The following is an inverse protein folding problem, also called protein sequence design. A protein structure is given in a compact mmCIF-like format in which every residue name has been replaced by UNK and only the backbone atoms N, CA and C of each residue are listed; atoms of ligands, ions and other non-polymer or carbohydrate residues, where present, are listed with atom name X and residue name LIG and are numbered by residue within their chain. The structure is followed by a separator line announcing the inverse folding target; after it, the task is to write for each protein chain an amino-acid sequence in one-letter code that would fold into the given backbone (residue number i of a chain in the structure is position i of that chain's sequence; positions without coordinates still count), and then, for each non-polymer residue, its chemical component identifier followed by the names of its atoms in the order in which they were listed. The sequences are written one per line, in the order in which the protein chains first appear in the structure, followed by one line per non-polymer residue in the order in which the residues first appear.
data_IF_235609091791
#
_entry.id   IF_235609091791
#
_cell.length_a   1.000
_cell.length_b   1.000
_cell.length_c   1.000
_cell.angle_alpha   90.00
_cell.angle_beta   90.00
_cell.angle_gamma   90.00
#
_symmetry.space_group_name_H-M   'P 1'
#
loop_
_entity.id
_entity.type
_entity.pdbx_description
1 polymer ?
#
# COMPACT_ATOMS: atom_id res chain seq x y z
N UNK A 1 9.05 44.83 92.80
CA UNK A 1 8.17 43.85 92.04
C UNK A 1 8.65 42.44 93.48
N UNK A 2 7.52 42.18 94.16
CA UNK A 2 7.86 41.20 94.81
C UNK A 2 8.02 39.82 94.17
N UNK A 3 9.45 39.05 94.95
CA UNK A 3 9.52 37.63 94.04
C UNK A 3 8.31 36.67 93.67
N UNK A 4 7.45 36.74 94.53
CA UNK A 4 5.50 36.08 94.41
C UNK A 4 5.08 36.51 92.81
N UNK A 5 5.33 38.01 92.70
CA UNK A 5 4.98 38.60 91.53
C UNK A 5 5.31 38.31 90.28
N UNK A 6 6.86 37.70 90.43
CA UNK A 6 8.08 37.30 88.97
C UNK A 6 7.68 35.76 89.18
N UNK A 7 7.65 35.42 90.13
CA UNK A 7 7.29 33.86 89.98
C UNK A 7 5.46 33.63 89.40
N UNK A 8 4.68 34.70 89.53
CA UNK A 8 3.63 34.27 88.86
C UNK A 8 3.48 34.79 87.50
N UNK A 9 4.24 35.56 87.08
CA UNK A 9 4.46 36.37 85.10
C UNK A 9 5.59 34.82 84.72
N UNK A 10 6.44 34.51 85.64
CA UNK A 10 6.76 33.35 84.78
C UNK A 10 5.98 32.14 84.56
N UNK A 11 5.09 31.67 85.76
CA UNK A 11 4.55 30.76 85.62
C UNK A 11 2.75 31.03 84.40
N UNK A 12 2.48 31.99 84.47
CA UNK A 12 1.91 32.21 83.62
C UNK A 12 2.09 32.28 81.88
N UNK A 13 3.46 33.00 81.68
CA UNK A 13 4.42 32.85 80.46
C UNK A 13 4.45 31.31 80.16
N UNK A 14 4.58 30.52 81.12
CA UNK A 14 4.91 28.93 80.49
C UNK A 14 3.37 28.42 80.61
N UNK A 15 2.26 28.52 81.18
CA UNK A 15 0.88 28.16 80.94
C UNK A 15 0.48 28.71 79.54
N UNK A 16 1.16 29.98 79.15
CA UNK A 16 0.67 30.40 77.66
C UNK A 16 1.51 29.67 76.93
N UNK A 17 2.47 29.62 76.73
CA UNK A 17 3.28 28.02 76.10
C UNK A 17 2.87 27.02 75.68
N UNK A 18 2.42 26.50 77.19
CA UNK A 18 2.45 25.13 76.92
C UNK A 18 0.80 25.28 76.46
N UNK A 19 -0.19 25.93 76.17
CA UNK A 19 -1.38 26.13 75.92
C UNK A 19 -1.15 26.14 74.19
N UNK A 20 0.12 27.11 74.02
CA UNK A 20 0.20 27.24 72.37
C UNK A 20 0.47 25.74 71.96
N UNK A 21 1.76 25.22 72.66
CA UNK A 21 2.04 23.95 72.10
C UNK A 21 0.59 22.71 72.41
N UNK A 22 0.13 23.24 73.01
CA UNK A 22 -1.22 21.84 73.12
C UNK A 22 -1.90 22.40 71.89
N UNK A 23 -2.21 23.31 71.04
CA UNK A 23 -3.08 23.99 70.20
C UNK A 23 -2.58 23.59 69.13
N UNK A 24 -1.15 23.66 69.00
CA UNK A 24 -0.52 23.04 67.90
C UNK A 24 -0.27 21.66 67.49
N UNK A 25 -0.66 21.25 68.47
CA UNK A 25 -0.23 19.15 68.55
C UNK A 25 -1.62 18.78 68.37
N UNK A 26 -2.30 19.62 68.36
CA UNK A 26 -3.85 19.07 67.39
C UNK A 26 -4.98 20.00 67.05
N UNK A 27 -4.30 20.39 65.90
CA UNK A 27 -5.55 21.08 65.07
C UNK A 27 -6.46 20.65 64.49
N UNK A 28 -8.22 21.44 65.46
CA UNK A 28 -9.57 20.11 65.01
C UNK A 28 -9.71 21.06 64.20
N UNK A 29 -8.94 22.13 63.91
CA UNK A 29 -10.25 23.03 62.43
C UNK A 29 -9.35 23.06 61.60
N UNK A 30 -9.78 24.64 60.78
CA UNK A 30 -9.08 24.62 59.75
C UNK A 30 -7.41 25.68 59.59
N UNK A 31 -7.03 25.23 59.29
CA UNK A 31 -5.57 26.03 58.97
C UNK A 31 -5.74 26.58 57.79
N UNK A 32 -5.36 28.22 58.14
CA UNK A 32 -5.09 29.08 57.79
C UNK A 32 -3.51 30.05 57.60
N UNK A 33 -3.00 29.75 56.70
CA UNK A 33 -1.81 30.42 56.51
C UNK A 33 -1.38 32.21 55.38
N UNK A 34 -0.96 32.77 55.97
CA UNK A 34 -0.83 34.03 55.07
C UNK A 34 0.11 33.91 54.46
N UNK A 35 1.97 32.85 54.75
CA UNK A 35 2.42 32.72 53.75
C UNK A 35 3.07 30.70 54.00
N UNK A 36 4.46 30.95 53.60
CA UNK A 36 4.65 29.50 53.13
C UNK A 36 4.61 28.45 55.01
N UNK A 37 4.30 27.33 53.80
CA UNK A 37 4.45 26.32 55.36
C UNK A 37 5.48 25.35 54.70
N UNK A 38 6.90 25.55 55.97
CA UNK A 38 8.46 24.98 55.31
C UNK A 38 7.81 23.40 56.35
N UNK A 39 8.19 22.38 55.73
CA UNK A 39 8.86 21.36 56.43
C UNK A 39 9.77 20.13 55.99
N UNK A 40 10.84 20.38 56.94
CA UNK A 40 12.16 20.02 57.23
C UNK A 40 11.86 18.31 56.77
N UNK A 41 11.28 17.74 57.10
CA UNK A 41 11.13 16.37 56.89
C UNK A 41 11.15 15.70 55.68
N UNK A 42 11.65 15.10 54.83
CA UNK A 42 11.62 14.15 53.75
C UNK A 42 9.80 14.16 53.19
N UNK A 43 9.15 13.22 54.53
CA UNK A 43 7.92 12.66 54.36
C UNK A 43 7.07 14.18 54.70
N UNK A 44 6.82 15.34 54.23
CA UNK A 44 6.32 17.03 54.08
C UNK A 44 5.18 16.95 54.59
N UNK A 45 4.28 16.28 54.16
CA UNK A 45 2.89 16.12 54.13
C UNK A 45 1.96 14.77 54.18
N UNK A 46 1.42 14.34 55.26
CA UNK A 46 0.52 13.38 55.03
C UNK A 46 -0.96 13.49 55.10
N UNK A 47 -1.71 12.73 54.19
CA UNK A 47 -3.33 13.22 54.16
C UNK A 47 -3.77 11.55 54.68
N UNK A 48 -4.22 11.16 55.82
CA UNK A 48 -5.09 10.29 56.05
C UNK A 48 -6.65 10.14 56.33
N UNK A 49 -7.08 9.23 55.70
CA UNK A 49 -8.59 9.08 55.52
C UNK A 49 -8.64 8.08 55.50
N UNK A 50 -9.64 7.13 56.83
CA UNK A 50 -10.02 5.93 56.50
C UNK A 50 -9.14 4.78 56.49
N UNK A 51 -8.62 3.99 55.49
CA UNK A 51 -7.28 2.88 55.75
C UNK A 51 -6.04 2.78 54.77
N UNK A 52 -6.32 4.03 53.91
CA UNK A 52 -4.84 4.53 53.28
C UNK A 52 -4.99 6.02 53.37
N UNK A 53 -3.28 6.33 53.33
CA UNK A 53 -2.92 7.40 53.62
C UNK A 53 -2.13 7.91 52.22
N UNK A 54 -2.15 9.08 51.93
CA UNK A 54 -0.84 9.85 50.79
C UNK A 54 -0.28 10.57 51.75
N UNK A 55 1.29 10.41 50.98
CA UNK A 55 2.29 10.98 51.85
C UNK A 55 3.05 11.35 50.34
N UNK A 56 3.39 13.22 51.22
CA UNK A 56 4.21 13.98 50.12
C UNK A 56 5.33 14.47 50.26
N UNK A 57 6.42 13.63 49.54
CA UNK A 57 7.63 13.06 49.84
C UNK A 57 8.42 13.99 48.88
N UNK A 58 9.10 14.69 49.49
CA UNK A 58 11.11 15.42 48.82
C UNK A 58 11.91 14.55 49.79
N UNK A 59 12.30 13.73 49.00
CA UNK A 59 13.62 12.62 49.54
C UNK A 59 15.12 13.53 48.46
N UNK A 60 15.02 14.34 48.36
CA UNK A 60 16.39 15.43 47.81
C UNK A 60 16.79 15.26 46.65
N UNK A 61 15.96 14.36 45.78
CA UNK A 61 16.18 13.64 44.11
C UNK A 61 14.69 13.88 43.99
N UNK A 62 13.87 13.29 44.24
CA UNK A 62 12.63 13.75 43.63
C UNK A 62 11.17 13.95 44.57
N UNK A 63 10.63 14.60 43.86
CA UNK A 63 9.21 14.58 44.87
C UNK A 63 7.79 13.55 44.45
N UNK A 64 7.39 12.94 45.35
CA UNK A 64 6.40 11.90 45.31
C UNK A 64 5.23 12.87 45.91
N UNK A 65 4.18 11.90 45.72
CA UNK A 65 2.63 11.53 45.83
C UNK A 65 2.61 9.87 46.26
N UNK A 66 3.19 9.49 47.24
CA UNK A 66 2.99 7.90 47.40
C UNK A 66 1.55 7.66 48.22
N UNK A 67 1.06 6.06 48.41
CA UNK A 67 -0.23 5.80 49.11
C UNK A 67 0.73 4.83 50.25
N UNK A 68 -0.01 4.64 51.70
CA UNK A 68 0.36 3.70 52.60
C UNK A 68 -0.53 2.75 52.06
N UNK A 69 0.43 1.11 52.48
CA UNK A 69 -0.33 -0.28 52.62
C UNK A 69 -1.64 0.47 53.27
N UNK A 70 -2.77 -1.02 52.92
CA UNK A 70 -4.39 -0.83 53.29
C UNK A 70 -4.21 -1.03 55.10
N UNK A 71 -4.72 -0.42 56.28
CA UNK A 71 -4.48 -0.48 57.43
C UNK A 71 -3.58 0.73 58.03
N UNK A 72 -2.95 1.10 57.38
CA UNK A 72 -1.61 2.19 57.44
C UNK A 72 -1.85 3.32 57.60
N UNK A 73 -2.76 3.94 57.18
CA UNK A 73 -3.17 5.57 56.96
C UNK A 73 -2.33 6.44 57.80
N UNK A 74 -2.32 6.01 59.12
CA UNK A 74 -1.88 7.46 60.00
C UNK A 74 -0.20 7.35 59.68
N UNK A 75 0.41 5.70 59.96
CA UNK A 75 1.50 5.67 60.81
C UNK A 75 2.32 4.77 59.94
N UNK A 76 1.85 4.14 59.09
CA UNK A 76 2.40 3.36 58.07
C UNK A 76 3.32 4.07 56.87
N UNK A 77 4.41 3.34 56.43
CA UNK A 77 5.55 3.58 55.61
C UNK A 77 4.25 3.58 53.88
N UNK A 78 5.03 4.18 53.33
CA UNK A 78 4.35 3.95 51.65
C UNK A 78 4.58 2.01 50.64
N UNK A 79 3.84 1.93 50.50
CA UNK A 79 4.04 0.88 49.55
C UNK A 79 4.28 1.14 48.07
N UNK A 80 4.27 0.07 47.58
CA UNK A 80 5.48 -0.45 45.83
C UNK A 80 4.84 1.28 45.07
N UNK A 81 3.37 0.88 45.32
CA UNK A 81 2.83 1.84 44.01
C UNK A 81 3.97 3.55 43.99
N UNK A 82 3.74 4.21 42.80
CA UNK A 82 4.31 5.13 42.51
C UNK A 82 3.17 6.24 41.47
N UNK A 83 1.93 6.96 42.37
CA UNK A 83 1.28 6.96 41.38
C UNK A 83 1.34 8.34 40.57
N UNK A 84 2.01 9.46 41.37
CA UNK A 84 3.16 10.70 40.98
C UNK A 84 4.50 10.79 41.12
N UNK A 85 5.14 11.10 40.55
CA UNK A 85 6.30 11.62 40.87
C UNK A 85 7.22 12.52 39.88
N UNK A 86 7.76 13.66 40.39
CA UNK A 86 9.12 14.40 39.35
C UNK A 86 9.98 14.62 39.53
N UNK A 87 10.78 14.17 38.76
CA UNK A 87 12.34 14.21 39.57
C UNK A 87 12.85 16.11 39.95
N UNK A 88 13.32 16.73 40.66
CA UNK A 88 13.72 18.01 41.16
C UNK A 88 14.56 18.79 40.16
N UNK A 89 15.55 18.31 39.87
CA UNK A 89 16.14 19.00 38.45
C UNK A 89 15.49 18.82 37.31
N UNK A 90 15.35 18.02 36.51
CA UNK A 90 15.02 18.08 35.09
C UNK A 90 13.53 18.30 35.22
N UNK A 91 12.53 18.32 36.19
CA UNK A 91 11.55 18.72 36.02
C UNK A 91 10.54 17.55 35.56
N UNK A 92 11.07 16.44 34.87
CA UNK A 92 10.31 15.08 34.23
C UNK A 92 9.78 14.38 35.40
N UNK A 93 8.37 14.60 34.82
CA UNK A 93 6.86 13.68 35.85
C UNK A 93 6.88 12.31 35.21
N UNK A 94 7.01 11.50 36.09
CA UNK A 94 6.55 10.11 36.07
C UNK A 94 5.18 9.25 36.47
N UNK A 95 4.73 8.91 35.72
CA UNK A 95 2.99 8.55 36.22
C UNK A 95 3.28 6.23 36.33
N UNK A 96 3.89 6.01 36.88
CA UNK A 96 3.96 4.90 36.83
C UNK A 96 3.18 3.36 37.27
N UNK A 97 1.43 3.83 37.81
CA UNK A 97 0.64 3.00 37.61
C UNK A 97 -0.53 3.43 36.95
N UNK A 98 0.20 3.83 35.51
CA UNK A 98 -1.19 3.84 34.65
C UNK A 98 -1.86 5.73 34.78
N UNK A 99 -2.55 6.07 33.69
CA UNK A 99 -3.27 7.23 33.88
C UNK A 99 -4.36 6.67 33.29
N UNK A 100 -5.42 7.35 33.75
CA UNK A 100 -6.83 7.11 32.75
C UNK A 100 -7.19 8.50 32.50
N UNK A 101 -7.45 8.95 31.25
CA UNK A 101 -7.86 10.83 30.88
C UNK A 101 -9.06 10.88 30.32
N UNK A 102 -10.08 10.87 30.94
CA UNK A 102 -11.24 11.49 30.19
C UNK A 102 -11.26 12.84 30.23
N UNK A 103 -11.94 13.05 29.18
CA UNK A 103 -12.07 14.38 28.55
C UNK A 103 -10.77 14.60 27.26
N UNK A 104 -9.56 13.70 27.01
CA UNK A 104 -8.88 13.87 26.17
C UNK A 104 -7.52 14.73 26.57
N UNK A 105 -6.09 14.17 25.79
CA UNK A 105 -5.29 14.43 26.09
C UNK A 105 -4.38 15.49 24.73
N UNK A 106 -4.28 16.49 25.05
CA UNK A 106 -3.25 17.43 24.12
C UNK A 106 -2.35 17.39 24.31
N UNK A 107 -1.28 16.98 22.93
CA UNK A 107 0.17 16.94 23.05
C UNK A 107 0.62 17.98 22.25
N UNK A 108 1.24 19.21 22.58
CA UNK A 108 1.71 20.18 21.75
C UNK A 108 3.31 20.61 21.85
N UNK A 109 3.67 21.03 20.65
CA UNK A 109 4.95 21.96 20.55
C UNK A 109 6.25 20.81 20.28
N UNK A 110 6.09 20.16 19.37
CA UNK A 110 7.55 19.27 19.11
C UNK A 110 7.46 18.25 20.18
N UNK A 111 6.45 17.70 20.69
CA UNK A 111 6.19 16.84 21.46
C UNK A 111 5.62 15.33 21.02
N UNK A 112 6.16 14.44 20.77
CA UNK A 112 5.41 13.28 20.47
C UNK A 112 5.44 11.88 21.52
N UNK A 113 4.11 11.23 21.10
CA UNK A 113 4.19 10.20 22.22
C UNK A 113 5.04 8.87 21.41
N UNK A 114 5.91 8.37 22.15
CA UNK A 114 6.99 6.90 22.15
C UNK A 114 6.16 6.10 23.46
N UNK A 115 6.04 4.99 22.89
CA UNK A 115 6.08 3.62 23.62
C UNK A 115 7.46 2.99 23.71
N UNK A 116 7.86 2.49 24.91
CA UNK A 116 9.18 1.67 25.08
C UNK A 116 9.12 0.61 25.63
N UNK A 117 8.80 -0.45 24.51
CA UNK A 117 8.96 -1.98 25.30
C UNK A 117 10.12 -2.65 25.77
N UNK A 118 10.64 -2.65 26.22
CA UNK A 118 11.98 -3.47 26.59
C UNK A 118 12.04 -5.12 26.38
N UNK A 119 12.35 -5.99 25.22
CA UNK A 119 12.10 -6.96 24.82
C UNK A 119 12.75 -8.57 26.00
N UNK A 120 13.11 -9.51 25.63
CA UNK A 120 13.99 -10.07 26.58
C UNK A 120 15.22 -9.58 26.40
N UNK A 121 16.39 -9.94 27.17
CA UNK A 121 17.75 -9.80 27.10
C UNK A 121 18.46 -10.90 26.26
N UNK A 122 17.69 -11.69 25.64
CA UNK A 122 17.88 -12.38 24.49
C UNK A 122 17.08 -12.40 23.45
N UNK A 123 17.11 -12.81 22.25
CA UNK A 123 15.67 -13.36 21.43
C UNK A 123 15.83 -14.78 21.18
N UNK A 124 14.95 -15.64 21.05
CA UNK A 124 14.43 -17.05 21.14
C UNK A 124 14.14 -17.20 19.50
N UNK A 125 15.13 -17.63 18.67
CA UNK A 125 14.89 -18.48 17.03
C UNK A 125 13.84 -18.62 17.23
N UNK A 126 13.16 -18.52 16.67
CA UNK A 126 11.29 -18.76 16.02
C UNK A 126 10.28 -18.16 16.83
N UNK A 127 10.54 -17.59 17.91
CA UNK A 127 9.66 -17.00 19.05
C UNK A 127 9.20 -15.73 18.23
N UNK A 128 8.23 -15.09 18.33
CA UNK A 128 7.56 -13.50 17.88
C UNK A 128 7.27 -13.36 18.74
N UNK A 129 7.97 -11.82 19.23
CA UNK A 129 7.86 -10.54 19.53
C UNK A 129 7.00 -9.41 19.45
N UNK A 130 6.41 -9.05 19.96
CA UNK A 130 5.09 -7.47 19.63
C UNK A 130 5.10 -7.07 20.61
N UNK A 131 5.45 -5.16 19.88
CA UNK A 131 5.51 -4.49 20.80
C UNK A 131 4.55 -3.57 20.09
N UNK A 132 3.44 -3.01 21.07
CA UNK A 132 2.20 -2.13 20.17
C UNK A 132 2.07 -0.32 21.25
N UNK A 133 2.78 -0.01 20.16
CA UNK A 133 2.85 1.31 20.11
C UNK A 133 1.79 2.68 20.47
N UNK A 134 0.68 2.31 19.76
CA UNK A 134 -0.52 3.06 20.11
C UNK A 134 -1.53 1.97 19.72
N UNK A 135 -2.72 2.47 20.49
CA UNK A 135 -3.92 1.24 20.35
C UNK A 135 -5.36 1.76 20.55
N UNK A 136 -6.27 1.78 19.33
CA UNK A 136 -7.82 2.19 19.68
C UNK A 136 -8.77 1.11 19.50
N UNK A 137 -9.64 0.52 20.86
CA UNK A 137 -10.48 0.00 20.38
C UNK A 137 -11.69 0.30 20.88
N UNK A 138 -12.57 -0.07 20.24
CA UNK A 138 -14.13 0.47 20.27
C UNK A 138 -14.35 -1.39 20.82
N UNK A 139 -15.68 -0.98 21.83
CA UNK A 139 -16.50 -1.93 22.00
C UNK A 139 -17.63 -1.69 22.09
N UNK A 140 -18.55 -2.52 21.53
CA UNK A 140 -20.27 -2.60 21.89
C UNK A 140 -20.57 -3.75 22.36
N UNK A 141 -21.61 -3.91 23.27
CA UNK A 141 -21.58 -5.04 23.40
C UNK A 141 -20.89 -6.28 23.64
N UNK A 142 -20.89 -7.50 23.10
CA UNK A 142 -19.89 -8.46 23.19
C UNK A 142 -18.78 -8.63 22.22
N UNK A 143 -18.84 -7.29 21.17
CA UNK A 143 -17.91 -7.01 20.30
C UNK A 143 -17.12 -6.14 20.36
N UNK A 144 -15.60 -6.17 20.20
CA UNK A 144 -14.46 -5.40 20.07
C UNK A 144 -13.90 -5.62 19.25
N UNK A 145 -13.84 -4.08 18.28
CA UNK A 145 -12.84 -3.86 16.85
C UNK A 145 -11.49 -3.47 17.24
N UNK A 146 -10.00 -3.48 17.37
CA UNK A 146 -9.46 -3.18 17.67
C UNK A 146 -8.31 -2.26 16.25
N UNK A 147 -7.71 -1.51 16.61
CA UNK A 147 -6.59 -1.01 15.57
C UNK A 147 -5.57 -0.69 16.45
N UNK A 148 -4.49 -0.81 15.96
CA UNK A 148 -2.92 -0.67 17.15
C UNK A 148 -1.92 -0.67 15.58
N UNK A 149 -1.02 0.26 16.17
CA UNK A 149 0.31 0.11 15.26
C UNK A 149 1.47 0.19 16.15
N UNK A 150 2.35 -0.79 15.84
CA UNK A 150 3.14 -1.44 16.71
C UNK A 150 3.71 -1.93 15.84
N UNK A 151 5.30 -2.72 15.73
CA UNK A 151 6.53 -3.69 15.55
C UNK A 151 6.25 -5.19 16.15
N UNK A 152 6.92 -5.85 15.04
CA UNK A 152 7.25 -7.54 15.15
C UNK A 152 8.31 -7.55 15.37
N UNK A 153 9.06 -8.58 15.54
CA UNK A 153 10.35 -9.57 15.63
C UNK A 153 9.87 -10.96 15.27
N UNK A 154 10.38 -11.63 14.36
CA UNK A 154 10.07 -13.09 14.67
C UNK A 154 11.44 -13.21 14.36
N UNK A 155 12.12 -13.85 15.65
CA UNK A 155 13.60 -14.04 15.92
C UNK A 155 13.99 -14.72 14.80
N UNK A 156 15.33 -14.64 14.11
CA UNK A 156 16.52 -15.02 13.56
C UNK A 156 15.69 -15.09 12.16
N UNK A 157 14.65 -14.21 11.59
CA UNK A 157 13.90 -14.47 10.80
C UNK A 157 12.73 -13.22 9.91
N UNK A 158 12.83 -12.11 10.77
CA UNK A 158 12.53 -10.86 10.27
C UNK A 158 11.79 -9.80 11.22
N UNK A 159 12.07 -8.88 11.00
CA UNK A 159 11.21 -7.80 12.07
C UNK A 159 10.82 -6.77 10.91
N UNK A 160 9.50 -6.28 11.43
CA UNK A 160 8.45 -5.39 10.61
C UNK A 160 7.66 -4.17 11.68
N UNK A 161 7.45 -2.88 11.08
CA UNK A 161 6.54 -2.10 11.39
C UNK A 161 5.28 -2.74 11.22
N UNK A 162 3.97 -2.36 11.47
CA UNK A 162 2.97 -2.85 11.66
C UNK A 162 1.46 -1.84 11.82
N UNK A 163 0.88 -1.94 10.60
CA UNK A 163 -0.91 -1.43 11.24
C UNK A 163 -1.69 -2.76 11.36
N UNK A 164 -2.26 -2.83 12.60
CA UNK A 164 -3.16 -3.83 12.21
C UNK A 164 -4.35 -3.66 12.77
N UNK A 165 -5.27 -4.43 12.08
CA UNK A 165 -7.24 -4.01 12.63
C UNK A 165 -7.52 -5.44 12.82
N UNK A 166 -7.85 -5.62 13.80
CA UNK A 166 -9.12 -6.87 14.66
C UNK A 166 -10.15 -6.36 14.05
N UNK A 167 -11.14 -7.44 13.73
CA UNK A 167 -12.41 -6.89 12.90
C UNK A 167 -13.51 -7.15 14.09
N UNK A 168 -14.76 -7.15 14.17
CA UNK A 168 -16.17 -7.54 14.98
C UNK A 168 -15.80 -8.84 15.04
N UNK A 169 -15.78 -9.95 13.81
CA UNK A 169 -15.60 -11.36 13.78
C UNK A 169 -14.19 -11.88 14.67
N UNK A 170 -13.06 -11.04 14.99
CA UNK A 170 -12.41 -11.30 15.48
C UNK A 170 -10.56 -11.62 14.82
N UNK A 171 -10.76 -11.48 13.31
CA UNK A 171 -9.94 -11.81 12.10
C UNK A 171 -8.64 -10.57 12.49
N UNK A 172 -7.97 -10.84 12.39
CA UNK A 172 -6.68 -10.16 12.04
C UNK A 172 -6.03 -9.51 10.75
N UNK A 173 -5.97 -8.27 10.05
CA UNK A 173 -5.54 -7.69 8.93
C UNK A 173 -4.20 -6.86 9.48
N UNK A 174 -3.58 -6.91 8.58
CA UNK A 174 -2.50 -6.07 8.61
C UNK A 174 -1.94 -5.69 7.68
N UNK A 175 -1.03 -4.45 7.82
CA UNK A 175 -0.03 -3.45 6.95
C UNK A 175 1.41 -3.99 7.52
N UNK A 176 1.98 -4.47 6.32
CA UNK A 176 3.60 -4.24 6.91
C UNK A 176 4.79 -3.52 6.35
N UNK A 177 4.95 -2.96 6.60
CA UNK A 177 6.00 -2.32 6.75
C UNK A 177 7.44 -2.92 7.00
N UNK A 178 8.36 -3.24 5.76
CA UNK A 178 9.44 -4.23 5.88
C UNK A 178 10.87 -3.45 6.30
N UNK A 179 11.95 -4.16 6.63
CA UNK A 179 13.37 -3.44 6.60
C UNK A 179 13.76 -2.92 5.43
N UNK A 180 13.44 -3.47 3.70
CA UNK A 180 13.57 -3.05 2.67
C UNK A 180 12.77 -2.22 2.27
N UNK A 181 11.85 -1.54 2.85
CA UNK A 181 10.86 -1.03 2.47
C UNK A 181 9.53 -1.26 1.72
N UNK A 182 9.58 -2.48 1.52
CA UNK A 182 8.32 -3.21 1.60
C UNK A 182 7.11 -3.19 1.91
N UNK A 183 5.98 -2.96 1.55
CA UNK A 183 4.61 -2.52 2.18
C UNK A 183 3.84 -3.67 1.67
N UNK A 184 3.85 -5.11 2.47
CA UNK A 184 2.82 -5.95 2.42
C UNK A 184 1.67 -5.49 2.94
N UNK A 185 0.60 -6.04 2.12
CA UNK A 185 -0.91 -5.88 2.23
C UNK A 185 -1.39 -7.17 1.63
N UNK A 186 -2.31 -7.58 1.93
CA UNK A 186 -3.83 -8.54 1.73
C UNK A 186 -4.08 -8.73 0.07
N UNK A 187 -4.45 -7.10 0.27
CA UNK A 187 -5.47 -6.56 -1.15
C UNK A 187 -5.33 -5.02 -1.40
N UNK A 188 -4.82 -4.08 -2.38
CA UNK A 188 -4.69 -3.07 -2.57
C UNK A 188 -5.77 -3.11 -3.45
N UNK A 189 -6.81 -1.95 -3.00
CA UNK A 189 -7.89 -1.74 -3.75
C UNK A 189 -7.80 -0.49 -3.86
N UNK A 190 -8.04 0.44 -5.18
CA UNK A 190 -8.39 1.66 -5.33
C UNK A 190 -9.35 1.66 -5.58
N UNK A 191 -10.59 2.90 -4.84
CA UNK A 191 -11.85 3.33 -4.55
C UNK A 191 -12.07 4.40 -5.39
N UNK A 192 -10.91 5.71 -5.57
CA UNK A 192 -11.08 6.33 -6.25
C UNK A 192 -11.13 6.32 -7.81
N UNK A 193 -12.19 6.63 -8.58
CA UNK A 193 -11.78 6.39 -10.06
C UNK A 193 -11.53 7.24 -10.67
N UNK A 194 -10.51 8.67 -10.25
CA UNK A 194 -10.65 9.54 -10.83
C UNK A 194 -9.00 9.90 -10.37
N UNK A 195 -8.42 9.07 -9.72
CA UNK A 195 -6.92 8.43 -9.15
C UNK A 195 -6.22 7.87 -9.93
N UNK A 196 -5.20 8.02 -9.90
CA UNK A 196 -4.42 7.13 -11.05
C UNK A 196 -3.70 6.18 -9.64
N UNK A 197 -2.37 5.36 -9.90
CA UNK A 197 -1.80 4.34 -9.41
C UNK A 197 -0.04 4.44 -9.61
N UNK A 198 0.46 5.65 -9.49
CA UNK A 198 1.57 6.12 -10.33
C UNK A 198 2.76 5.23 -9.92
N UNK A 199 3.33 4.70 -10.59
CA UNK A 199 5.18 4.37 -10.40
C UNK A 199 5.37 5.84 -11.54
N UNK A 200 6.63 6.24 -10.24
CA UNK A 200 7.06 7.89 -10.73
C UNK A 200 8.67 6.95 -10.48
N UNK A 201 9.80 7.96 -11.14
CA UNK A 201 11.59 7.38 -11.05
C UNK A 201 11.93 6.90 -12.53
N UNK A 202 12.95 7.53 -13.10
CA UNK A 202 13.52 6.76 -14.10
C UNK A 202 14.85 6.42 -13.57
N UNK A 203 15.00 5.47 -14.06
CA UNK A 203 16.45 4.93 -14.47
C UNK A 203 17.13 5.35 -15.54
N UNK A 204 17.99 5.83 -15.44
CA UNK A 204 18.94 6.16 -17.24
C UNK A 204 19.80 4.98 -17.43
N UNK A 205 19.82 5.15 -18.70
CA UNK A 205 20.61 3.95 -19.41
C UNK A 205 22.44 4.45 -18.75
N UNK A 206 23.61 3.66 -19.10
CA UNK A 206 24.84 4.45 -18.81
C UNK A 206 24.93 5.47 -19.95
N UNK A 207 24.50 5.66 -21.15
CA UNK A 207 24.65 6.38 -22.04
C UNK A 207 23.65 7.79 -22.34
N UNK A 208 22.82 7.82 -21.45
CA UNK A 208 21.81 8.53 -21.24
C UNK A 208 20.59 8.93 -22.80
N UNK A 209 20.69 7.38 -23.29
CA UNK A 209 20.06 7.00 -24.37
C UNK A 209 18.47 6.76 -24.13
N UNK A 210 18.50 6.15 -23.11
CA UNK A 210 17.55 5.27 -22.50
C UNK A 210 16.97 5.57 -21.23
N UNK A 211 15.94 5.88 -21.06
CA UNK A 211 14.44 5.72 -19.60
C UNK A 211 13.59 4.92 -19.34
N UNK A 212 14.16 4.09 -18.23
CA UNK A 212 13.03 3.01 -17.70
C UNK A 212 12.23 3.23 -16.33
N UNK A 213 10.95 3.13 -16.59
CA UNK A 213 10.45 3.19 -14.91
C UNK A 213 9.64 1.92 -14.64
N UNK A 214 9.77 1.35 -13.80
CA UNK A 214 9.29 -0.10 -13.39
C UNK A 214 7.68 0.49 -12.77
N UNK A 215 6.93 -0.44 -13.31
CA UNK A 215 5.43 -0.27 -12.73
C UNK A 215 5.42 -1.74 -11.73
N UNK A 216 5.09 -2.47 -12.44
CA UNK A 216 4.49 -3.27 -11.66
C UNK A 216 5.47 -4.95 -11.95
N UNK A 217 6.13 -5.73 -10.52
CA UNK A 217 6.21 -7.51 -11.19
C UNK A 217 5.35 -8.03 -10.49
N UNK A 218 4.63 -9.35 -11.37
CA UNK A 218 3.97 -10.24 -11.18
C UNK A 218 5.16 -11.41 -10.91
N UNK A 219 5.45 -11.73 -9.73
CA UNK A 219 6.64 -12.58 -9.37
C UNK A 219 5.94 -14.33 -9.16
N UNK A 220 6.93 -15.03 -10.24
CA UNK A 220 5.90 -16.25 -9.98
C UNK A 220 7.29 -17.40 -8.85
N UNK A 221 7.12 -18.57 -8.95
CA UNK A 221 8.17 -19.33 -8.48
C UNK A 221 9.50 -19.43 -9.39
N UNK A 222 10.68 -19.19 -8.19
CA UNK A 222 11.96 -18.87 -8.93
C UNK A 222 11.96 -17.78 -9.86
N UNK A 223 12.68 -18.46 -11.04
CA UNK A 223 12.99 -16.90 -12.35
C UNK A 223 11.72 -16.76 -13.02
N UNK A 224 10.27 -17.05 -12.39
CA UNK A 224 9.08 -16.58 -13.57
C UNK A 224 8.98 -15.40 -12.81
N UNK A 225 8.83 -14.82 -14.01
CA UNK A 225 8.14 -13.32 -13.80
C UNK A 225 7.64 -12.50 -14.48
N UNK A 226 6.48 -11.78 -14.60
CA UNK A 226 5.84 -10.46 -15.31
C UNK A 226 5.92 -9.40 -15.14
N UNK A 227 6.92 -8.68 -15.74
CA UNK A 227 6.70 -6.90 -15.86
C UNK A 227 5.85 -6.44 -16.65
N UNK A 228 5.20 -5.14 -16.36
CA UNK A 228 5.26 -3.99 -16.81
C UNK A 228 5.94 -3.03 -16.72
N UNK A 229 6.46 -2.47 -17.50
CA UNK A 229 6.98 -1.22 -17.33
C UNK A 229 6.59 -0.26 -18.45
N UNK A 230 7.39 1.34 -18.32
CA UNK A 230 7.10 2.00 -19.20
C UNK A 230 8.78 2.32 -19.49
N UNK A 231 9.15 2.60 -21.06
CA UNK A 231 10.35 2.37 -21.63
C UNK A 231 10.65 3.49 -22.33
N UNK A 232 11.47 4.48 -22.46
CA UNK A 232 11.60 6.13 -23.41
C UNK A 232 13.06 5.71 -24.41
N UNK A 233 13.14 5.71 -25.46
CA UNK A 233 14.34 5.89 -26.23
C UNK A 233 14.00 7.32 -26.73
N UNK A 234 15.25 8.12 -25.97
CA UNK A 234 15.31 9.80 -26.08
C UNK A 234 15.43 10.23 -27.43
N UNK A 235 14.25 10.85 -27.74
CA UNK A 235 13.81 11.67 -29.00
C UNK A 235 13.62 10.97 -30.09
N UNK A 236 13.41 9.32 -29.64
CA UNK A 236 12.56 8.79 -30.51
C UNK A 236 11.42 8.35 -30.56
N UNK A 237 11.19 7.58 -29.46
CA UNK A 237 9.63 6.92 -29.39
C UNK A 237 9.80 6.49 -27.49
N UNK A 238 8.44 6.30 -26.93
CA UNK A 238 8.30 5.39 -26.03
C UNK A 238 7.36 4.67 -26.23
N UNK A 239 7.08 3.36 -24.94
CA UNK A 239 6.09 2.45 -24.99
C UNK A 239 6.04 2.35 -23.55
N UNK A 240 4.89 1.43 -23.34
CA UNK A 240 4.39 0.45 -22.12
C UNK A 240 5.07 -1.05 -22.66
N UNK A 241 5.53 -1.50 -22.27
CA UNK A 241 6.34 -2.81 -22.15
C UNK A 241 5.46 -4.28 -21.21
N UNK A 242 5.64 -4.86 -21.83
CA UNK A 242 5.34 -6.38 -21.18
C UNK A 242 6.71 -7.32 -21.35
N UNK A 243 7.54 -7.69 -20.01
CA UNK A 243 8.36 -8.46 -20.08
C UNK A 243 7.86 -9.76 -19.52
N UNK A 244 7.92 -10.81 -20.30
CA UNK A 244 7.74 -12.40 -19.47
C UNK A 244 9.10 -13.01 -19.53
N UNK A 245 9.66 -14.07 -18.44
CA UNK A 245 10.79 -14.41 -18.31
C UNK A 245 10.51 -15.38 -17.50
N UNK A 246 11.40 -16.88 -17.83
CA UNK A 246 11.59 -18.23 -17.18
C UNK A 246 13.28 -18.38 -16.58
N UNK A 247 13.68 -17.50 -16.94
CA UNK A 247 15.36 -17.57 -16.56
C UNK A 247 15.64 -18.03 -18.24
N UNK A 248 15.50 -18.22 -18.42
CA UNK A 248 15.82 -19.17 -20.25
C UNK A 248 15.33 -18.63 -21.20
N UNK A 249 13.94 -18.40 -21.25
CA UNK A 249 13.09 -17.55 -22.35
C UNK A 249 12.54 -16.31 -22.00
N UNK A 250 12.79 -15.82 -22.84
CA UNK A 250 11.94 -14.09 -22.85
C UNK A 250 11.08 -13.56 -23.63
N UNK A 251 10.27 -13.35 -23.38
CA UNK A 251 9.18 -13.05 -24.33
C UNK A 251 8.98 -11.06 -24.08
N UNK A 252 9.19 -10.66 -25.06
CA UNK A 252 9.04 -8.62 -25.09
C UNK A 252 8.33 -8.16 -25.78
N UNK A 253 7.31 -7.16 -25.26
CA UNK A 253 5.60 -6.93 -26.07
C UNK A 253 5.99 -4.95 -25.68
N UNK A 254 5.84 -4.60 -26.95
CA UNK A 254 5.62 -3.24 -26.92
C UNK A 254 4.96 -2.65 -27.24
N UNK A 255 4.41 -1.67 -26.94
CA UNK A 255 3.06 -0.78 -27.17
C UNK A 255 3.73 0.89 -27.03
N UNK A 256 3.76 0.75 -28.64
CA UNK A 256 4.49 2.69 -28.35
C UNK A 256 3.55 4.01 -28.89
N UNK A 257 4.05 5.07 -28.73
CA UNK A 257 3.48 5.94 -29.00
C UNK A 257 2.57 6.45 -30.34
N UNK A 258 3.64 5.47 -31.02
CA UNK A 258 3.37 6.16 -32.74
C UNK A 258 2.33 4.71 -32.99
N UNK A 259 1.67 4.24 -31.92
CA UNK A 259 0.36 3.17 -32.53
C UNK A 259 0.37 2.02 -32.57
N UNK A 260 2.01 1.77 -33.26
CA UNK A 260 2.79 0.50 -33.29
C UNK A 260 2.80 -0.73 -32.11
N UNK A 261 2.59 -2.01 -32.43
CA UNK A 261 2.39 -2.84 -31.37
C UNK A 261 3.76 -3.96 -32.16
N UNK A 262 5.08 -4.40 -30.62
CA UNK A 262 6.07 -5.40 -31.23
C UNK A 262 5.69 -6.52 -30.48
N UNK A 263 6.21 -7.27 -30.81
CA UNK A 263 7.07 -8.33 -29.98
C UNK A 263 8.11 -8.84 -30.67
N UNK A 264 9.29 -10.12 -29.75
CA UNK A 264 10.04 -10.54 -30.34
C UNK A 264 9.86 -12.47 -31.19
N UNK A 265 8.54 -12.48 -30.45
CA UNK A 265 7.98 -13.95 -31.25
C UNK A 265 6.94 -13.26 -32.12
N UNK A 266 6.09 -14.20 -32.21
CA UNK A 266 4.68 -13.83 -33.62
C UNK A 266 3.29 -13.78 -32.60
N UNK A 267 2.70 -12.72 -32.80
CA UNK A 267 1.49 -12.71 -32.87
C UNK A 267 0.52 -14.05 -33.29
N UNK A 268 0.19 -15.21 -32.68
CA UNK A 268 -1.03 -16.15 -32.80
C UNK A 268 -2.27 -16.06 -32.83
N UNK A 269 -3.61 -15.70 -33.72
CA UNK A 269 -4.58 -16.24 -33.36
C UNK A 269 -5.01 -17.82 -33.35
N UNK A 270 -5.58 -18.05 -32.41
CA UNK A 270 -6.55 -19.35 -32.05
C UNK A 270 -7.24 -19.51 -33.67
N UNK A 271 -7.97 -20.83 -34.75
CA UNK A 271 -8.10 -20.85 -35.41
C UNK A 271 -8.58 -22.49 -35.67
N UNK A 272 -8.56 -23.17 -34.02
CA UNK A 272 -9.19 -24.69 -34.10
C UNK A 272 -10.81 -24.81 -34.96
N UNK A 273 -10.55 -26.01 -35.62
CA UNK A 273 -11.92 -26.19 -35.99
C UNK A 273 -13.14 -25.89 -35.03
N UNK A 274 -12.86 -26.96 -34.16
CA UNK A 274 -13.82 -27.00 -33.37
C UNK A 274 -14.57 -25.50 -32.49
N UNK A 275 -13.47 -24.65 -32.91
CA UNK A 275 -14.59 -22.99 -32.48
C UNK A 275 -15.08 -22.58 -32.97
N UNK A 276 -15.44 -23.43 -34.22
CA UNK A 276 -16.37 -22.49 -35.49
C UNK A 276 -17.53 -23.66 -36.09
N UNK A 277 -18.62 -22.74 -36.42
CA UNK A 277 -19.65 -23.58 -36.56
C UNK A 277 -19.95 -23.01 -38.18
N UNK A 278 -21.16 -23.21 -39.28
CA UNK A 278 -21.42 -23.23 -40.03
C UNK A 278 -20.11 -22.83 -41.15
N UNK A 279 -18.83 -23.76 -41.36
CA UNK A 279 -18.03 -23.82 -42.11
C UNK A 279 -18.18 -23.85 -43.32
N UNK A 280 -18.35 -22.31 -44.18
CA UNK A 280 -18.26 -22.25 -45.65
C UNK A 280 -17.37 -22.10 -46.36
N UNK A 281 -16.90 -22.55 -47.70
CA UNK A 281 -16.14 -22.42 -48.23
C UNK A 281 -16.46 -20.40 -48.81
N UNK A 282 -15.21 -20.09 -49.22
CA UNK A 282 -15.18 -18.72 -50.13
C UNK A 282 -15.59 -19.20 -51.78
N UNK A 283 -16.66 -18.83 -52.17
CA UNK A 283 -17.14 -18.80 -53.28
C UNK A 283 -16.82 -17.82 -54.42
N UNK A 284 -16.43 -18.00 -55.76
CA UNK A 284 -16.25 -16.65 -56.75
C UNK A 284 -15.29 -16.12 -55.74
N UNK A 285 -14.01 -16.60 -55.51
CA UNK A 285 -12.79 -16.04 -54.81
C UNK A 285 -11.96 -15.27 -55.92
N UNK A 286 -11.38 -15.98 -56.80
CA UNK A 286 -10.81 -14.88 -57.67
C UNK A 286 -11.49 -13.93 -58.75
N UNK A 287 -13.21 -13.99 -58.94
CA UNK A 287 -13.65 -12.62 -59.23
C UNK A 287 -13.78 -11.73 -58.01
N UNK A 288 -13.95 -12.10 -56.88
CA UNK A 288 -13.84 -11.49 -55.54
C UNK A 288 -12.46 -10.40 -55.51
N UNK A 289 -11.37 -11.17 -55.85
CA UNK A 289 -9.82 -10.61 -55.50
C UNK A 289 -10.12 -9.56 -56.50
N UNK A 290 -10.51 -9.95 -58.03
CA UNK A 290 -9.83 -8.57 -58.92
C UNK A 290 -10.52 -7.53 -58.54
N UNK A 291 -11.50 -7.05 -57.85
CA UNK A 291 -12.22 -5.97 -57.40
C UNK A 291 -11.32 -5.46 -56.08
N UNK A 292 -10.68 -6.00 -55.55
CA UNK A 292 -9.37 -5.27 -54.55
C UNK A 292 -8.43 -4.96 -55.12
N UNK A 293 -7.59 -4.02 -54.60
CA UNK A 293 -6.47 -3.64 -54.99
C UNK A 293 -5.35 -3.30 -53.68
N UNK A 294 -4.07 -3.79 -54.46
CA UNK A 294 -2.85 -3.64 -53.13
C UNK A 294 -1.74 -1.85 -53.50
N UNK A 295 -2.29 -1.43 -52.26
CA UNK A 295 -1.49 0.00 -52.54
C UNK A 295 -0.73 -0.11 -51.64
N UNK A 296 -0.01 1.43 -51.80
CA UNK A 296 1.10 2.36 -50.96
C UNK A 296 0.15 3.33 -50.55
N UNK A 297 0.51 3.85 -49.22
CA UNK A 297 -0.09 4.97 -48.71
C UNK A 297 0.75 5.70 -47.69
N UNK A 298 0.24 6.49 -47.17
CA UNK A 298 1.03 7.44 -46.00
C UNK A 298 -0.46 7.38 -45.07
N UNK A 299 -0.48 6.39 -44.01
CA UNK A 299 -1.52 6.06 -43.01
C UNK A 299 -1.16 7.24 -41.89
N UNK A 300 -1.73 8.21 -41.48
CA UNK A 300 -1.67 9.24 -40.22
C UNK A 300 0.13 9.54 -40.48
N UNK A 301 0.74 9.87 -42.19
CA UNK A 301 2.16 10.43 -42.33
C UNK A 301 2.91 9.45 -42.76
N UNK A 302 2.80 7.97 -41.91
CA UNK A 302 3.94 6.97 -42.04
C UNK A 302 3.58 6.30 -43.04
N UNK A 303 4.83 5.56 -44.66
CA UNK A 303 4.60 4.87 -45.46
C UNK A 303 4.05 3.54 -44.84
N UNK A 304 3.17 3.23 -45.90
CA UNK A 304 2.47 1.19 -45.11
C UNK A 304 2.30 1.00 -46.33
N UNK A 305 1.83 -0.03 -46.71
CA UNK A 305 1.48 -1.52 -47.80
C UNK A 305 0.13 -2.01 -47.55
N UNK A 306 -0.94 -1.99 -47.93
CA UNK A 306 -2.07 -3.02 -47.91
C UNK A 306 -3.15 -2.69 -48.64
N UNK A 307 -3.78 -3.15 -48.18
CA UNK A 307 -5.87 -3.29 -48.96
C UNK A 307 -6.54 -2.13 -48.31
N UNK A 308 -7.65 -1.51 -48.69
CA UNK A 308 -8.57 -0.59 -48.12
C UNK A 308 -9.35 -1.69 -47.50
N UNK A 309 -10.01 -1.57 -46.59
CA UNK A 309 -10.58 -1.94 -45.59
C UNK A 309 -12.22 -1.87 -45.85
N UNK A 310 -12.57 -0.88 -47.26
CA UNK A 310 -14.08 -0.64 -47.59
C UNK A 310 -13.98 -1.55 -49.06
N UNK A 311 -13.00 -1.56 -49.41
CA UNK A 311 -13.09 -2.98 -50.62
C UNK A 311 -12.89 -3.97 -50.12
N UNK A 312 -12.52 -4.89 -48.91
CA UNK A 312 -12.56 -5.55 -48.50
C UNK A 312 -14.00 -6.19 -47.76
N UNK A 313 -14.88 -4.90 -47.58
CA UNK A 313 -15.90 -5.12 -46.99
C UNK A 313 -17.15 -5.31 -47.69
N UNK A 314 -16.87 -4.40 -49.33
CA UNK A 314 -17.52 -5.39 -50.05
C UNK A 314 -17.61 -6.76 -50.75
N UNK A 315 -16.67 -7.45 -50.70
CA UNK A 315 -16.73 -9.33 -50.84
C UNK A 315 -16.46 -9.88 -49.78
N UNK A 316 -15.88 -9.74 -48.36
CA UNK A 316 -16.03 -10.15 -47.34
C UNK A 316 -16.23 -9.55 -46.29
N UNK A 317 -17.17 -8.87 -45.63
CA UNK A 317 -17.96 -8.41 -44.80
C UNK A 317 -17.13 -9.12 -43.28
N UNK A 318 -17.17 -10.06 -43.12
CA UNK A 318 -16.63 -10.97 -42.14
C UNK A 318 -15.50 -10.39 -41.71
N UNK A 319 -14.54 -10.22 -42.59
CA UNK A 319 -13.45 -9.62 -42.78
C UNK A 319 -12.95 -8.29 -41.75
N UNK A 320 -14.17 -7.38 -41.97
CA UNK A 320 -13.85 -6.02 -41.39
C UNK A 320 -15.26 -5.66 -40.42
N UNK A 321 -14.36 -4.79 -39.23
CA UNK A 321 -15.11 -4.82 -38.12
C UNK A 321 -15.05 -2.88 -38.25
N UNK A 322 -16.35 -2.80 -37.55
CA UNK A 322 -16.37 -1.28 -37.77
C UNK A 322 -16.31 -0.60 -36.00
N UNK A 323 -15.43 0.48 -35.81
CA UNK A 323 -15.37 0.68 -34.86
C UNK A 323 -14.97 2.24 -34.68
N UNK A 324 -15.17 2.64 -33.29
CA UNK A 324 -15.01 4.69 -33.13
C UNK A 324 -12.93 4.54 -33.40
N UNK A 325 -12.72 5.15 -33.83
CA UNK A 325 -11.29 5.74 -33.57
C UNK A 325 -10.23 7.21 -33.71
N UNK A 326 -9.60 6.95 -32.36
CA UNK A 326 -9.29 8.42 -31.87
C UNK A 326 -7.45 8.31 -32.86
N UNK A 327 -7.81 9.20 -34.39
CA UNK A 327 -6.41 9.52 -34.27
C UNK A 327 -5.10 10.07 -33.74
N UNK A 328 -4.28 10.43 -34.71
CA UNK A 328 -2.95 11.02 -33.67
C UNK A 328 -2.96 12.27 -33.14
N UNK A 329 -3.95 13.13 -34.32
CA UNK A 329 -4.46 14.71 -34.09
C UNK A 329 -5.60 14.96 -33.19
N UNK A 330 -5.88 13.50 -32.57
CA UNK A 330 -6.82 14.03 -31.51
C UNK A 330 -8.62 14.01 -32.12
N UNK A 331 -8.60 13.62 -33.65
CA UNK A 331 -10.16 13.63 -34.39
C UNK A 331 -10.40 12.19 -34.40
N UNK A 332 -11.63 12.06 -34.21
CA UNK A 332 -12.59 10.78 -33.83
C UNK A 332 -13.74 10.73 -35.13
N UNK A 333 -13.01 9.33 -35.81
CA UNK A 333 -13.51 8.62 -36.41
C UNK A 333 -14.56 7.29 -36.20
N UNK A 334 -15.83 7.94 -36.36
CA UNK A 334 -17.03 7.01 -35.71
C UNK A 334 -17.10 5.84 -36.11
N UNK A 335 -16.79 5.54 -37.43
CA UNK A 335 -17.35 4.38 -38.29
C UNK A 335 -15.85 4.00 -38.98
N UNK A 336 -14.22 4.24 -38.14
CA UNK A 336 -13.56 3.14 -38.66
C UNK A 336 -13.57 2.18 -38.78
N UNK A 337 -13.02 1.31 -39.80
CA UNK A 337 -13.31 0.53 -40.48
C UNK A 337 -11.35 -0.68 -40.33
N UNK A 338 -11.54 -1.44 -39.46
CA UNK A 338 -10.66 -2.33 -39.37
C UNK A 338 -10.82 -3.57 -40.11
N UNK A 339 -9.21 -4.22 -40.77
CA UNK A 339 -9.32 -5.75 -41.15
C UNK A 339 -8.81 -6.99 -40.35
N UNK A 340 -9.55 -7.71 -40.98
CA UNK A 340 -8.73 -9.04 -39.88
C UNK A 340 -8.01 -9.54 -40.92
N UNK A 341 -6.64 -9.56 -41.31
CA UNK A 341 -5.79 -9.94 -42.67
C UNK A 341 -5.95 -11.37 -42.75
N UNK A 342 -6.82 -12.48 -42.04
CA UNK A 342 -6.36 -13.48 -41.99
C UNK A 342 -8.13 -13.92 -42.99
N UNK A 343 -9.05 -13.02 -42.67
CA UNK A 343 -10.04 -13.14 -44.20
C UNK A 343 -9.49 -13.14 -45.41
N UNK A 344 -8.64 -12.03 -45.55
CA UNK A 344 -7.92 -11.81 -47.35
C UNK A 344 -6.84 -12.96 -47.59
N UNK A 345 -6.10 -13.58 -46.05
CA UNK A 345 -5.52 -14.67 -46.97
C UNK A 345 -6.43 -16.03 -47.43
N UNK A 346 -7.35 -15.99 -46.47
CA UNK A 346 -8.52 -17.08 -46.77
C UNK A 346 -8.85 -16.72 -48.19
N UNK A 347 -9.62 -15.46 -48.84
CA UNK A 347 -9.62 -15.51 -49.84
C UNK A 347 -8.25 -15.34 -50.29
N UNK A 348 -7.53 -15.37 -50.75
CA UNK A 348 -6.37 -15.52 -51.66
C UNK A 348 -5.51 -16.85 -52.10
N UNK A 349 -6.36 -18.01 -50.85
CA UNK A 349 -5.94 -19.39 -50.70
C UNK A 349 -6.96 -19.77 -51.97
N UNK A 350 -8.52 -19.43 -51.34
CA UNK A 350 -9.52 -19.84 -52.43
C UNK A 350 -9.22 -19.33 -54.00
N UNK A 351 -8.84 -18.46 -54.14
CA UNK A 351 -8.94 -17.31 -55.63
C UNK A 351 -7.63 -18.37 -56.26
N UNK A 352 -6.68 -18.53 -55.50
CA UNK A 352 -5.40 -19.53 -56.06
C UNK A 352 -6.11 -20.66 -56.53
N UNK A 353 -6.47 -21.58 -55.86
CA UNK A 353 -6.90 -22.32 -56.10
C UNK A 353 -8.18 -22.59 -57.60
N UNK A 354 -8.87 -21.40 -57.40
CA UNK A 354 -9.95 -21.44 -58.74
C UNK A 354 -9.20 -21.06 -59.78
N UNK A 355 -7.99 -19.77 -59.56
CA UNK A 355 -7.40 -19.50 -60.78
C UNK A 355 -6.14 -21.12 -61.44
N UNK A 356 -5.75 -21.83 -60.47
CA UNK A 356 -4.70 -22.94 -61.00
C UNK A 356 -6.00 -24.35 -61.87
N UNK A 357 -7.70 -24.10 -61.32
CA UNK A 357 -8.25 -24.79 -61.61
C UNK A 357 -8.81 -24.36 -63.17
N UNK A 358 -8.93 -23.31 -63.64
CA UNK A 358 -8.99 -22.80 -65.06
C UNK A 358 -8.10 -22.56 -65.61
N UNK A 359 -6.69 -22.72 -65.19
CA UNK A 359 -5.37 -22.80 -65.85
C UNK A 359 -5.09 -24.27 -66.34
N UNK A 360 -5.59 -25.04 -65.44
CA UNK A 360 -5.76 -26.63 -65.83
C UNK A 360 -6.77 -26.97 -66.77
N UNK A 361 -7.41 -26.67 -66.68
CA UNK A 361 -8.25 -26.81 -67.90
C UNK A 361 -8.63 -26.20 -69.58
N UNK A 362 -7.73 -24.68 -68.91
CA UNK A 362 -6.77 -24.12 -70.48
C UNK A 362 -6.10 -25.11 -70.98
N UNK A 363 -4.81 -25.52 -70.09
CA UNK A 363 -3.39 -26.14 -71.22
C UNK A 363 -4.25 -27.68 -71.52
N UNK A 364 -5.38 -28.15 -70.45
CA UNK A 364 -6.35 -29.49 -71.61
C UNK A 364 -6.81 -29.34 -72.41
N UNK A 365 -7.33 -27.59 -73.19
CA UNK A 365 -7.72 -27.37 -74.16
C UNK A 365 -6.71 -26.98 -75.07
N UNK A 366 -6.16 -26.43 -74.62
CA UNK A 366 -5.03 -26.41 -75.30
C UNK A 366 -3.84 -27.58 -76.58
N UNK A 367 -3.73 -28.42 -75.08
CA UNK A 367 -3.42 -29.90 -75.76
C UNK A 367 -4.06 -30.78 -76.70
N UNK A 368 -5.71 -30.65 -76.25
CA UNK A 368 -6.63 -30.84 -77.38
C UNK A 368 -7.05 -30.36 -78.55
N UNK A 369 -6.45 -28.87 -78.78
CA UNK A 369 -6.38 -28.33 -80.27
C UNK A 369 -5.04 -28.44 -80.88
N UNK A 370 -3.88 -28.79 -80.33
CA UNK A 370 -3.08 -29.28 -80.76
C UNK A 370 -2.92 -30.26 -81.24
N UNK A 371 -3.75 -31.37 -80.72
CA UNK A 371 -3.99 -32.91 -81.14
C UNK A 371 -4.42 -32.49 -82.10
N UNK A 372 -5.79 -32.39 -82.41
CA UNK A 372 -6.52 -32.02 -83.53
C UNK A 372 -5.79 -30.94 -84.62
N UNK A 373 -5.21 -30.51 -84.50
CA UNK A 373 -4.37 -29.23 -85.96
C UNK A 373 -3.78 -30.62 -86.07
N UNK A 374 -2.55 -31.31 -85.28
CA UNK A 374 -1.31 -32.30 -86.18
C UNK A 374 -2.44 -33.02 -86.96
N UNK A 375 -3.26 -33.37 -86.35
CA UNK A 375 -4.58 -34.74 -87.50
C UNK A 375 -4.74 -34.20 -88.31
N UNK A 376 -4.88 -33.07 -88.67
CA UNK A 376 -5.72 -32.32 -89.73
C UNK A 376 -5.03 -31.97 -90.97
N UNK A 377 -3.34 -31.87 -90.48
CA UNK A 377 -1.92 -31.68 -91.35
C UNK A 377 -1.32 -32.77 -91.39
N UNK A 378 -1.58 -34.50 -91.14
CA UNK A 378 -1.20 -35.26 -92.00
C UNK A 378 -2.23 -36.03 -92.39
#
# INVERSE_FOLDING_TARGET
MTESKKNAQVLNGVNDDISELKALSTLRKRVISDGEIVSKSANGFRLANGNTGVILRNDGKDFYALTTPTGQAQNGTWNTLRPFSFNLTSGRVSLRNGVDISGGAMISHNAGVSTNTTGPASLINGQIYSAADVSANFTSGHVTTTMLMGSRIVAGKEDYGMLSYRDWQGNWNEIQVRANAELSVGQLVKRNPYGWIVASGNVDSNNNADRITNAMRLQGKGDLFADLYHYERIGQHHFMGLHVANGGAQGWYEFRNDGHAYTNGAWNSSSDARMKTDITKISGALEKLTTISGYTYLKQGTPEAGVIAQEVENILPQSVTQTELTMNDGNVLKDARSININGVVALLVEALKEEREARIALETRIAALEKTLVNQQG
#
